data_IF_715085780663
#
_entry.id   IF_715085780663
#
_cell.length_a   1.000
_cell.length_b   1.000
_cell.length_c   1.000
_cell.angle_alpha   90.00
_cell.angle_beta   90.00
_cell.angle_gamma   90.00
#
_symmetry.space_group_name_H-M   'P 1'
#
loop_
_entity.id
_entity.type
_entity.pdbx_description
1 polymer ?
#
# COMPACT_ATOMS: atom_id res chain seq x y z
N UNK A 1 5.93 -2.73 0.72
CA UNK A 1 4.56 -1.97 0.20
C UNK A 1 4.14 -1.22 0.56
N UNK A 2 3.62 -0.14 0.30
CA UNK A 2 3.00 1.08 0.26
C UNK A 2 1.31 1.36 -0.43
N UNK A 3 0.50 1.46 0.47
CA UNK A 3 -0.84 1.36 -0.23
C UNK A 3 -1.60 3.08 -0.29
N UNK A 4 -2.18 3.40 -0.93
CA UNK A 4 -2.94 4.34 -1.50
C UNK A 4 -3.85 4.37 -1.99
N UNK A 5 -5.26 5.50 -1.72
CA UNK A 5 -6.36 5.71 -2.04
C UNK A 5 -6.15 6.87 -3.47
N UNK A 6 -7.00 6.67 -4.12
CA UNK A 6 -6.85 7.70 -5.25
C UNK A 6 -7.69 9.04 -4.86
N UNK A 7 -8.35 8.95 -4.21
CA UNK A 7 -9.05 9.99 -3.44
C UNK A 7 -8.70 10.24 -2.61
N UNK A 8 -7.09 9.68 -1.67
CA UNK A 8 -6.91 10.32 -0.58
C UNK A 8 -6.42 11.55 -0.08
N UNK A 9 -6.44 12.55 0.20
CA UNK A 9 -5.43 13.59 0.97
C UNK A 9 -4.49 13.44 0.73
N UNK A 10 -3.93 12.12 1.60
CA UNK A 10 -2.33 11.95 2.03
C UNK A 10 -1.51 11.19 0.52
N UNK A 11 -2.51 10.88 -0.64
CA UNK A 11 -1.93 10.39 -2.05
C UNK A 11 -0.45 10.66 -2.19
N UNK A 12 -0.54 11.51 -2.23
CA UNK A 12 1.15 12.12 -3.05
C UNK A 12 2.20 12.33 -1.97
N UNK A 13 1.57 12.35 -0.32
CA UNK A 13 2.88 12.24 0.60
C UNK A 13 3.39 10.72 0.78
N UNK A 14 2.40 10.05 0.64
CA UNK A 14 2.17 8.23 0.54
C UNK A 14 3.53 8.10 -0.34
N UNK A 15 2.95 8.63 -1.87
CA UNK A 15 4.06 8.16 -2.72
C UNK A 15 5.57 8.53 -2.77
N UNK A 16 5.58 9.99 -2.24
CA UNK A 16 6.76 10.73 -1.69
C UNK A 16 7.74 9.72 -0.57
N UNK A 17 7.20 9.07 0.13
CA UNK A 17 7.62 8.53 1.14
C UNK A 17 7.78 6.96 0.68
N UNK A 18 7.56 6.65 -0.24
CA UNK A 18 8.03 5.47 -0.77
C UNK A 18 9.26 5.47 -1.96
N UNK A 19 9.02 6.50 -2.56
CA UNK A 19 10.10 7.71 -3.51
C UNK A 19 11.43 7.49 -2.27
N UNK A 20 11.55 8.12 -1.06
CA UNK A 20 12.58 8.23 -0.12
C UNK A 20 12.79 6.91 0.19
N UNK A 21 11.83 5.60 0.41
CA UNK A 21 12.04 4.38 0.49
C UNK A 21 12.82 3.43 -0.57
N UNK A 22 12.53 3.77 -1.59
CA UNK A 22 13.35 2.81 -3.11
C UNK A 22 14.80 3.57 -2.94
N UNK A 23 14.70 5.32 -2.67
CA UNK A 23 15.80 6.21 -2.66
C UNK A 23 17.30 5.26 -1.75
N UNK A 24 16.89 4.63 -0.92
CA UNK A 24 17.62 4.00 0.45
C UNK A 24 17.97 2.85 -0.06
N UNK A 25 17.58 1.94 -1.17
CA UNK A 25 18.03 0.76 -1.50
C UNK A 25 16.48 -0.38 -1.17
N UNK A 26 15.68 0.41 -0.79
CA UNK A 26 14.71 -0.54 0.02
C UNK A 26 13.35 -1.24 -1.35
N UNK A 27 13.29 -2.60 -1.30
CA UNK A 27 12.11 -2.78 -1.96
C UNK A 27 10.99 -2.58 -1.84
N UNK A 28 10.45 -1.16 -2.63
CA UNK A 28 9.34 -0.91 -1.92
C UNK A 28 8.42 -0.70 -3.52
N UNK A 29 6.90 -1.50 -3.33
CA UNK A 29 6.59 -1.28 -3.96
C UNK A 29 5.16 -0.41 -3.33
N UNK A 30 4.50 0.63 -4.86
CA UNK A 30 3.13 1.18 -4.45
C UNK A 30 2.02 0.87 -5.18
N UNK A 31 1.34 0.43 -4.70
CA UNK A 31 -0.05 0.19 -4.59
C UNK A 31 -1.67 1.32 -4.68
N UNK A 32 -1.79 1.91 -6.01
CA UNK A 32 -2.85 2.56 -5.53
C UNK A 32 -4.28 1.94 -5.95
N UNK A 33 -5.34 2.14 -4.78
CA UNK A 33 -6.62 1.96 -4.88
C UNK A 33 -7.24 3.30 -5.73
N UNK A 34 -7.85 2.92 -6.83
CA UNK A 34 -8.40 3.89 -7.45
C UNK A 34 -9.49 3.92 -7.00
N UNK A 35 -9.72 5.84 -6.99
CA UNK A 35 -11.52 6.05 -6.05
C UNK A 35 -11.57 6.00 -4.98
N UNK A 36 -10.40 5.46 -4.07
CA UNK A 36 -10.73 4.65 -2.78
C UNK A 36 -10.42 6.50 -1.71
N UNK A 37 -10.90 6.38 -0.89
CA UNK A 37 -10.55 7.41 0.07
C UNK A 37 -9.74 7.29 1.24
N UNK A 38 -10.08 8.29 2.00
CA UNK A 38 -8.65 8.04 2.96
C UNK A 38 -9.79 7.34 4.17
N UNK A 39 -8.62 5.62 4.39
CA UNK A 39 -9.00 5.10 5.39
C UNK A 39 -10.36 4.17 4.66
N UNK A 40 -10.11 3.76 3.53
CA UNK A 40 -11.18 3.04 3.13
C UNK A 40 -10.79 1.44 3.57
N UNK A 41 -9.74 1.15 4.03
CA UNK A 41 -9.70 -0.49 4.71
C UNK A 41 -10.26 -0.29 6.10
N UNK A 42 -10.47 0.79 7.02
CA UNK A 42 -11.13 0.46 8.36
C UNK A 42 -12.68 0.93 8.00
N UNK A 43 -12.96 1.12 6.88
CA UNK A 43 -14.40 1.20 6.57
C UNK A 43 -15.07 -0.12 5.51
N UNK A 44 -14.20 -0.69 4.94
CA UNK A 44 -14.43 -1.69 4.29
C UNK A 44 -12.89 -2.66 4.54
N UNK A 45 -12.82 -3.75 5.89
CA UNK A 45 -11.47 -4.17 5.81
C UNK A 45 -11.61 -5.55 5.38
N UNK A 46 -12.33 -5.87 4.66
CA UNK A 46 -12.41 -7.37 3.91
C UNK A 46 -12.63 -7.07 2.44
N UNK A 47 -12.23 -5.84 2.11
CA UNK A 47 -12.66 -5.90 0.46
C UNK A 47 -11.30 -6.86 -0.24
N UNK A 48 -12.15 -7.68 -1.20
CA UNK A 48 -11.39 -9.13 -1.59
C UNK A 48 -9.93 -8.51 -2.17
N UNK A 49 -9.55 -7.42 -2.91
CA UNK A 49 -8.68 -6.97 -3.44
C UNK A 49 -7.50 -6.35 -2.85
N UNK A 50 -7.68 -6.06 -1.65
CA UNK A 50 -6.73 -5.32 -0.50
C UNK A 50 -6.10 -6.26 0.10
N UNK A 51 -7.41 -7.65 0.71
CA UNK A 51 -6.64 -8.37 0.69
C UNK A 51 -5.88 -9.61 0.57
N UNK A 52 -6.37 -9.97 -1.00
CA UNK A 52 -5.15 -10.18 -1.59
C UNK A 52 -3.92 -10.06 -2.21
N UNK A 53 -3.85 -8.85 -1.92
CA UNK A 53 -2.42 -7.54 -2.26
C UNK A 53 -1.26 -8.02 -0.88
N UNK A 54 -2.35 -7.80 0.20
CA UNK A 54 -1.35 -7.87 1.64
C UNK A 54 -0.92 -9.20 1.88
N UNK A 55 -1.95 -10.15 1.45
CA UNK A 55 -1.94 -11.29 1.45
C UNK A 55 -0.68 -12.00 0.89
N UNK A 56 -0.70 -11.86 -1.11
CA UNK A 56 0.69 -11.76 -1.58
C UNK A 56 2.01 -10.54 -1.28
N UNK A 57 2.10 -9.70 -0.40
CA UNK A 57 2.91 -8.94 0.19
C UNK A 57 3.41 -9.78 1.56
N UNK A 58 2.59 -10.71 2.16
CA UNK A 58 3.44 -11.26 3.19
C UNK A 58 4.03 -12.89 2.65
N UNK A 59 3.16 -13.30 1.75
CA UNK A 59 3.72 -14.64 1.34
C UNK A 59 5.24 -14.12 -0.08
N UNK A 60 5.44 -12.95 0.07
CA UNK A 60 6.51 -12.80 -1.19
C UNK A 60 7.39 -12.26 -0.15
N UNK A 61 7.41 -11.08 0.58
CA UNK A 61 8.32 -10.28 1.88
C UNK A 61 8.40 -10.41 2.45
N UNK A 62 7.73 -11.52 3.50
CA UNK A 62 7.69 -12.07 5.10
C UNK A 62 8.19 -13.34 4.87
N UNK A 63 9.51 -13.51 4.50
CA UNK A 63 10.26 -14.26 5.44
C UNK A 63 10.62 -13.60 6.90
N UNK A 64 10.23 -13.89 7.63
CA UNK A 64 10.21 -13.99 9.03
C UNK A 64 10.89 -15.35 9.46
N UNK A 65 11.87 -15.72 8.88
CA UNK A 65 13.13 -16.84 9.43
C UNK A 65 14.19 -15.93 10.09
#
# INVERSE_FOLDING_TARGET
MVVVGGRDILRDRAVEYAARLKAMGKPVEVREFEGQQHGFFTIDPWSAELMRVVKRFVDSDGRFD
#
